data_IF_963331258210
#
_entry.id   IF_963331258210
#
_cell.length_a   1.000
_cell.length_b   1.000
_cell.length_c   1.000
_cell.angle_alpha   90.00
_cell.angle_beta   90.00
_cell.angle_gamma   90.00
#
_symmetry.space_group_name_H-M   'P 1'
#
loop_
_entity.id
_entity.type
_entity.pdbx_description
1 polymer ?
#
# COMPACT_ATOMS: atom_id res chain seq x y z
N UNK A 1 -3.37 -10.81 -11.42
CA UNK A 1 -3.13 -9.56 -10.80
C UNK A 1 -3.76 -8.62 -11.99
N UNK A 2 -3.99 -8.83 -13.48
CA UNK A 2 -4.83 -7.58 -13.74
C UNK A 2 -6.24 -7.49 -13.25
N UNK A 3 -7.17 -8.66 -12.44
CA UNK A 3 -8.31 -8.65 -12.30
C UNK A 3 -8.28 -7.87 -11.19
N UNK A 4 -7.10 -8.24 -10.37
CA UNK A 4 -7.42 -7.15 -8.75
C UNK A 4 -7.13 -5.53 -8.96
N UNK A 5 -6.46 -5.39 -10.22
CA UNK A 5 -6.30 -3.71 -10.18
C UNK A 5 -7.08 -3.20 -10.61
N UNK A 6 -7.83 -3.94 -11.75
CA UNK A 6 -9.08 -3.26 -11.72
C UNK A 6 -10.65 -3.32 -11.05
N UNK A 7 -10.50 -4.35 -9.86
CA UNK A 7 -11.71 -3.76 -8.56
C UNK A 7 -11.51 -3.19 -7.86
N UNK A 8 -9.78 -2.42 -7.85
CA UNK A 8 -9.49 -1.83 -7.16
C UNK A 8 -9.71 -0.38 -7.63
N UNK A 9 -9.29 0.02 -9.11
CA UNK A 9 -10.01 1.30 -9.28
C UNK A 9 -11.20 1.02 -9.77
N UNK A 10 -12.36 0.72 -9.59
CA UNK A 10 -13.55 0.54 -9.88
C UNK A 10 -13.95 1.36 -7.90
N UNK A 11 -13.00 0.17 -6.68
CA UNK A 11 -13.70 0.81 -5.46
C UNK A 11 -12.96 2.50 -5.56
N UNK A 12 -11.97 2.99 -5.70
CA UNK A 12 -11.11 4.29 -6.30
C UNK A 12 -12.10 5.35 -6.43
N UNK A 13 -13.07 4.97 -7.54
CA UNK A 13 -14.18 4.89 -8.28
C UNK A 13 -15.46 5.77 -7.72
N UNK A 14 -15.84 4.43 -7.18
CA UNK A 14 -16.92 4.91 -6.56
C UNK A 14 -17.45 5.72 -5.00
N UNK A 15 -16.27 6.21 -4.86
CA UNK A 15 -16.21 6.86 -3.55
C UNK A 15 -16.36 6.30 -2.33
N UNK A 16 -15.16 5.22 -1.76
CA UNK A 16 -14.58 4.67 -1.06
C UNK A 16 -14.58 4.98 0.74
N UNK A 17 -15.53 5.20 0.90
CA UNK A 17 -15.55 6.00 2.72
C UNK A 17 -16.45 4.83 3.20
N UNK A 18 -17.05 3.64 2.67
CA UNK A 18 -17.82 2.68 3.70
C UNK A 18 -16.83 2.07 4.23
N UNK A 19 -17.33 1.38 5.58
CA UNK A 19 -16.01 0.07 5.93
C UNK A 19 -15.90 -0.82 5.37
N UNK A 20 -17.09 -1.58 4.55
CA UNK A 20 -17.21 -2.91 3.69
C UNK A 20 -16.31 -2.59 2.53
N UNK A 21 -16.27 -1.00 2.25
CA UNK A 21 -15.68 -0.89 0.82
C UNK A 21 -13.81 -0.77 1.46
N UNK A 22 -13.61 -0.54 2.69
CA UNK A 22 -12.56 -0.23 2.83
C UNK A 22 -11.76 -1.64 3.27
N UNK A 23 -12.73 -2.82 3.83
CA UNK A 23 -12.31 -3.70 4.44
C UNK A 23 -12.13 -4.86 2.51
N UNK A 24 -12.74 -4.24 1.77
CA UNK A 24 -12.75 -5.15 0.69
C UNK A 24 -11.59 -4.54 -0.28
N UNK A 25 -11.29 -3.57 -0.27
CA UNK A 25 -10.28 -3.19 -1.12
C UNK A 25 -8.56 -3.75 0.04
N UNK A 26 -8.74 -3.60 1.13
CA UNK A 26 -8.01 -3.97 2.12
C UNK A 26 -7.26 -5.65 1.51
N UNK A 27 -8.74 -6.05 1.33
CA UNK A 27 -8.40 -7.70 0.83
C UNK A 27 -7.97 -7.79 -0.22
N UNK A 28 -7.86 -6.82 -1.52
CA UNK A 28 -7.48 -7.14 -2.64
C UNK A 28 -6.01 -6.75 -2.91
N UNK A 29 -5.89 -5.99 -1.65
CA UNK A 29 -4.43 -5.27 -1.77
C UNK A 29 -3.21 -6.30 -1.27
N UNK A 30 -4.33 -6.75 -0.01
CA UNK A 30 -3.19 -8.27 0.50
C UNK A 30 -3.06 -9.59 -0.58
N UNK A 31 -4.09 -9.65 -1.42
CA UNK A 31 -4.08 -10.92 -2.51
C UNK A 31 -2.59 -10.07 -3.03
N UNK A 32 -2.85 -9.28 -3.85
CA UNK A 32 -1.82 -8.60 -4.59
C UNK A 32 -0.85 -8.60 -3.88
N UNK A 33 -0.25 -8.18 -2.82
CA UNK A 33 1.10 -8.46 -2.36
C UNK A 33 1.57 -9.95 -1.95
N UNK A 34 0.57 -11.00 -1.76
CA UNK A 34 1.01 -12.44 -1.80
C UNK A 34 1.47 -12.58 -3.33
N UNK A 35 0.50 -12.13 -4.48
CA UNK A 35 1.10 -12.36 -5.28
C UNK A 35 2.54 -11.71 -6.64
N UNK A 36 2.52 -10.56 -5.86
CA UNK A 36 4.12 -9.71 -6.24
C UNK A 36 4.95 -10.27 -5.58
N UNK A 37 5.06 -10.56 -4.45
CA UNK A 37 5.83 -11.28 -2.93
C UNK A 37 5.94 -12.76 -3.99
N UNK A 38 5.09 -13.86 -4.45
CA UNK A 38 5.50 -14.86 -4.93
C UNK A 38 6.21 -14.74 -6.35
N UNK A 39 5.75 -14.06 -7.30
CA UNK A 39 6.61 -13.56 -8.34
C UNK A 39 8.54 -13.20 -8.17
N UNK A 40 8.90 -13.15 -7.00
CA UNK A 40 10.22 -13.11 -6.39
C UNK A 40 10.46 -11.30 -6.93
N UNK A 41 9.36 -10.82 -7.15
CA UNK A 41 10.01 -9.70 -7.57
C UNK A 41 9.98 -8.44 -6.00
N UNK A 42 11.17 -7.75 -5.85
CA UNK A 42 11.24 -6.94 -4.94
C UNK A 42 11.56 -5.24 -5.99
N UNK A 43 9.93 -5.15 -6.24
CA UNK A 43 9.68 -3.76 -6.90
C UNK A 43 8.97 -2.65 -6.70
N UNK A 44 9.11 -1.23 -6.87
CA UNK A 44 8.27 -0.15 -6.47
C UNK A 44 6.99 -0.19 -6.35
N UNK A 45 6.24 -1.71 -7.22
CA UNK A 45 5.25 -2.12 -7.02
C UNK A 45 4.48 -2.32 -5.18
N UNK A 46 5.43 -3.24 -5.03
CA UNK A 46 5.34 -3.62 -3.65
C UNK A 46 5.32 -2.00 -2.76
N UNK A 47 5.86 -1.37 -2.80
CA UNK A 47 6.04 0.18 -2.04
C UNK A 47 4.60 0.67 -1.92
N UNK A 48 4.47 0.86 -3.13
CA UNK A 48 2.60 1.27 -3.49
C UNK A 48 1.55 0.57 -3.02
N UNK A 49 1.92 -0.65 -2.98
CA UNK A 49 0.58 -1.90 -2.47
C UNK A 49 0.74 -1.65 -1.29
N UNK A 50 1.81 -1.71 -0.19
CA UNK A 50 1.88 -1.12 0.90
C UNK A 50 1.34 0.35 1.75
N UNK A 51 1.63 1.50 0.53
CA UNK A 51 1.40 2.85 0.88
C UNK A 51 -0.38 2.88 0.99
N UNK A 52 -0.93 2.05 0.07
CA UNK A 52 -2.38 1.86 -0.08
C UNK A 52 -3.12 1.32 0.91
N UNK A 53 -2.28 0.25 1.93
CA UNK A 53 -2.74 -0.59 2.63
C UNK A 53 -2.43 0.24 3.99
N UNK A 54 -1.61 1.21 3.83
CA UNK A 54 -1.13 2.17 5.21
C UNK A 54 -2.64 3.40 5.07
N UNK A 55 -3.07 4.06 4.08
CA UNK A 55 -3.97 4.68 3.57
C UNK A 55 -5.68 4.12 4.24
N UNK A 56 -5.25 3.16 3.71
CA UNK A 56 -6.65 2.36 4.23
C UNK A 56 -7.15 2.48 5.58
N UNK A 57 -5.88 1.61 6.59
CA UNK A 57 -5.70 1.76 7.90
C UNK A 57 -5.67 3.35 8.65
N UNK A 58 -5.50 4.21 8.19
CA UNK A 58 -6.06 5.64 8.58
C UNK A 58 -7.20 5.59 8.64
N UNK A 59 -7.88 5.42 7.14
CA UNK A 59 -9.45 5.41 7.37
C UNK A 59 -10.10 4.66 8.36
N UNK A 60 -9.28 4.05 8.73
CA UNK A 60 -10.07 2.66 9.63
C UNK A 60 -9.65 3.59 11.01
N UNK A 61 -8.78 4.69 11.03
CA UNK A 61 -7.96 4.93 12.43
C UNK A 61 -7.32 4.27 13.31
N UNK A 62 -6.78 3.26 12.34
CA UNK A 62 -5.41 2.15 13.08
C UNK A 62 -4.42 2.58 12.46
N UNK A 63 -3.90 3.94 13.02
CA UNK A 63 -2.58 4.26 13.21
C UNK A 63 -1.95 3.23 13.38
N UNK A 64 -1.33 2.37 14.50
CA UNK A 64 -0.65 1.17 14.61
C UNK A 64 -0.34 0.23 13.14
N UNK A 65 -1.13 -0.02 12.61
CA UNK A 65 -1.62 -0.69 11.49
C UNK A 65 -0.86 0.13 10.11
N UNK A 66 -1.96 1.61 10.45
CA UNK A 66 -0.93 2.55 9.25
C UNK A 66 0.41 2.63 9.13
N UNK A 67 1.16 2.86 10.25
CA UNK A 67 2.75 2.49 10.43
C UNK A 67 4.02 1.81 10.45
N UNK A 68 3.12 0.40 10.47
CA UNK A 68 3.73 -0.68 10.38
C UNK A 68 3.65 -1.12 8.71
N UNK A 69 2.71 -0.61 7.73
CA UNK A 69 2.57 -0.71 6.46
C UNK A 69 3.07 0.24 6.00
N UNK A 70 3.49 1.78 6.35
CA UNK A 70 4.50 2.53 5.76
C UNK A 70 5.68 2.12 5.98
N UNK A 71 6.37 1.11 6.95
CA UNK A 71 7.25 1.23 7.26
C UNK A 71 7.85 -0.21 6.21
N UNK A 72 7.17 -0.99 5.41
CA UNK A 72 7.18 -2.12 4.83
C UNK A 72 7.53 -1.21 3.64
N UNK A 73 6.78 -0.16 3.12
CA UNK A 73 6.47 0.60 1.89
C UNK A 73 8.15 1.49 1.82
N UNK A 74 8.84 1.88 2.63
CA UNK A 74 10.09 2.47 3.07
C UNK A 74 10.73 1.65 2.60
N UNK A 75 10.84 0.22 3.15
CA UNK A 75 11.98 -1.12 3.10
C UNK A 75 12.39 -0.88 1.21
N UNK A 76 11.02 -1.18 0.78
CA UNK A 76 11.23 -1.35 -0.55
C UNK A 76 11.35 -0.47 -1.41
N UNK A 77 11.37 1.23 -1.33
CA UNK A 77 11.86 2.29 -1.50
C UNK A 77 13.06 2.54 -1.77
N UNK A 78 13.80 1.98 -0.44
CA UNK A 78 15.06 2.35 0.32
C UNK A 78 16.10 1.17 -0.80
N UNK A 79 15.29 0.34 -0.84
CA UNK A 79 16.45 -1.25 -1.61
C UNK A 79 16.14 -0.50 -3.01
N UNK A 80 15.46 -0.30 -3.49
CA UNK A 80 15.36 0.35 -5.04
C UNK A 80 15.70 1.11 -5.58
N UNK A 81 15.57 2.58 -4.53
CA UNK A 81 16.18 4.01 -5.08
C UNK A 81 16.91 4.34 -4.35
N UNK A 82 17.94 3.72 -3.23
CA UNK A 82 18.57 4.31 -1.94
C UNK A 82 17.52 5.24 -1.27
N UNK A 83 18.61 5.83 -0.10
CA UNK A 83 18.34 6.87 0.99
C UNK A 83 18.00 8.16 0.37
N UNK A 84 18.72 8.75 -0.29
CA UNK A 84 18.63 9.76 -0.91
C UNK A 84 17.35 9.96 -2.12
N UNK A 85 16.73 9.53 -1.87
CA UNK A 85 15.35 9.48 -3.19
C UNK A 85 14.51 10.47 -2.69
N UNK A 86 14.06 11.57 -3.21
CA UNK A 86 12.91 12.28 -2.64
C UNK A 86 12.04 11.62 -2.23
N UNK A 87 11.10 10.84 -2.77
CA UNK A 87 10.03 9.31 -1.98
C UNK A 87 10.47 8.85 -1.26
N UNK A 88 11.48 8.39 -0.38
CA UNK A 88 11.97 7.96 0.36
C UNK A 88 11.81 8.98 2.01
N UNK A 89 12.67 9.90 1.49
CA UNK A 89 11.93 11.11 2.49
C UNK A 89 10.93 11.56 2.89
N UNK A 90 9.85 11.90 1.79
CA UNK A 90 8.14 12.18 1.96
C UNK A 90 7.67 11.06 2.71
N UNK A 91 8.17 9.93 2.52
CA UNK A 91 7.67 8.58 3.31
C UNK A 91 8.15 8.28 4.92
N UNK A 92 8.93 8.58 4.92
CA UNK A 92 9.64 9.34 6.30
C UNK A 92 8.28 10.25 6.99
N UNK A 93 8.14 11.44 6.36
CA UNK A 93 7.73 12.35 6.53
C UNK A 93 5.98 12.05 7.16
N UNK A 94 5.56 10.98 6.51
CA UNK A 94 4.08 10.59 6.14
C UNK A 94 3.82 9.91 7.20
N UNK A 95 5.53 9.36 8.43
CA UNK A 95 5.21 8.46 9.28
C UNK A 95 4.98 8.79 10.56
N UNK A 96 5.41 10.03 10.79
CA UNK A 96 5.28 11.07 12.16
C UNK A 96 3.67 11.76 11.97
#
# INVERSE_FOLDING_TARGET
MASLRSQLIAYYQNNAASHDGIYTAMSLLRELTVLIEGDGLECLELSLVYVEQARLFGLLGDERGRRDKLRKALQFRLLCLGADHPTVSRLVEDMN
#
